data_IF_316594275757
#
_entry.id   IF_316594275757
#
_cell.length_a   1.000
_cell.length_b   1.000
_cell.length_c   1.000
_cell.angle_alpha   90.00
_cell.angle_beta   90.00
_cell.angle_gamma   90.00
#
_symmetry.space_group_name_H-M   'P 1'
#
loop_
_entity.id
_entity.type
_entity.pdbx_description
1 polymer ?
#
# COMPACT_ATOMS: atom_id res chain seq x y z
N UNK A 1 -7.61 17.74 -1.45
CA UNK A 1 -7.01 16.11 -1.58
C UNK A 1 -6.28 15.99 -3.35
N UNK A 2 -5.76 15.10 -3.10
CA UNK A 2 -4.48 14.84 -4.96
C UNK A 2 -4.84 13.44 -4.75
N UNK A 3 -5.74 13.25 -5.79
CA UNK A 3 -5.80 11.59 -6.57
C UNK A 3 -4.51 11.11 -7.11
N UNK A 4 -3.46 10.09 -6.75
CA UNK A 4 -2.47 9.74 -7.97
C UNK A 4 -3.04 9.59 -9.35
N UNK A 5 -2.32 9.48 -10.26
CA UNK A 5 -2.87 9.73 -11.76
C UNK A 5 -1.74 8.89 -12.42
N UNK A 6 -2.59 7.85 -13.52
CA UNK A 6 -1.63 7.13 -14.01
C UNK A 6 -0.19 8.70 -14.99
N UNK A 7 0.52 8.14 -15.01
CA UNK A 7 1.97 8.69 -15.41
C UNK A 7 2.62 9.84 -14.34
N UNK A 8 1.96 9.29 -12.96
CA UNK A 8 2.89 9.91 -12.22
C UNK A 8 3.52 8.75 -11.58
N UNK A 9 4.83 9.71 -10.80
CA UNK A 9 5.67 8.25 -9.93
C UNK A 9 6.07 8.27 -8.38
N UNK A 10 5.70 7.48 -8.03
CA UNK A 10 5.78 7.12 -6.45
C UNK A 10 7.04 6.29 -6.04
N UNK A 11 7.25 6.54 -4.76
CA UNK A 11 8.25 5.35 -4.04
C UNK A 11 8.15 4.31 -3.58
N UNK A 12 8.93 3.01 -4.56
CA UNK A 12 8.30 1.74 -3.68
C UNK A 12 10.03 1.17 -3.48
N UNK A 13 9.59 -0.03 -2.75
CA UNK A 13 10.91 -1.29 -2.55
C UNK A 13 10.58 -2.26 -2.83
N UNK A 14 11.87 -3.21 -3.38
CA UNK A 14 11.56 -4.55 -3.51
C UNK A 14 10.81 -5.10 -3.03
N UNK A 15 9.84 -6.25 -3.21
CA UNK A 15 9.15 -6.82 -2.05
C UNK A 15 10.08 -7.69 -1.63
N UNK A 16 11.12 -8.30 -2.51
CA UNK A 16 11.91 -9.38 -1.93
C UNK A 16 12.82 -8.87 -1.13
N UNK A 17 13.24 -7.60 -0.68
CA UNK A 17 14.46 -7.01 0.23
C UNK A 17 14.04 -5.94 0.73
N UNK A 18 13.59 -5.97 2.19
CA UNK A 18 13.24 -4.96 3.29
C UNK A 18 14.36 -3.76 3.51
N UNK A 19 16.05 -4.47 3.16
CA UNK A 19 16.82 -3.25 3.28
C UNK A 19 17.24 -2.73 1.70
N UNK A 20 16.37 -3.63 0.63
CA UNK A 20 16.47 -2.89 -0.61
C UNK A 20 16.26 -1.20 -0.31
N UNK A 21 17.01 -0.37 -1.97
CA UNK A 21 16.77 0.41 -2.36
C UNK A 21 15.15 1.12 -2.19
N UNK A 22 15.17 2.69 -2.15
CA UNK A 22 13.38 3.28 -2.70
C UNK A 22 14.02 3.84 -3.69
N UNK A 23 13.15 3.46 -4.88
CA UNK A 23 13.61 3.90 -6.49
C UNK A 23 11.72 4.51 -6.56
N UNK A 24 11.56 5.65 -7.42
CA UNK A 24 10.91 6.19 -7.95
C UNK A 24 10.19 4.98 -9.18
N UNK A 25 8.43 4.33 -9.18
CA UNK A 25 8.12 3.68 -10.14
C UNK A 25 7.04 4.49 -10.61
N UNK A 26 7.23 4.43 -12.08
CA UNK A 26 6.11 5.30 -12.72
C UNK A 26 4.24 4.15 -12.32
N UNK A 27 3.36 4.98 -11.70
CA UNK A 27 2.18 4.84 -12.36
C UNK A 27 1.46 4.21 -13.32
N UNK A 28 0.97 3.24 -13.23
CA UNK A 28 0.60 2.62 -15.28
C UNK A 28 -1.14 2.78 -14.86
N UNK A 29 -1.78 2.23 -13.99
CA UNK A 29 -2.96 2.99 -14.03
C UNK A 29 -3.26 2.99 -12.39
N UNK A 30 -4.45 3.18 -12.32
CA UNK A 30 -5.28 3.85 -10.91
C UNK A 30 -6.31 2.96 -11.14
N UNK A 31 -7.44 2.42 -10.07
CA UNK A 31 -8.66 1.61 -10.08
C UNK A 31 -9.06 1.91 -8.43
N UNK A 32 -10.25 1.90 -8.78
CA UNK A 32 -11.33 2.05 -7.32
C UNK A 32 -12.61 1.24 -7.18
N UNK A 33 -13.05 1.19 -6.26
CA UNK A 33 -14.05 0.18 -5.75
C UNK A 33 -14.46 0.41 -4.33
N UNK A 34 -15.97 -0.20 -3.85
CA UNK A 34 -16.17 -0.04 -2.50
C UNK A 34 -15.67 -1.54 -1.63
N UNK A 35 -15.16 -0.71 -0.51
CA UNK A 35 -15.57 -1.74 0.36
C UNK A 35 -15.27 -1.63 1.66
N UNK A 36 -15.40 -2.51 2.81
CA UNK A 36 -15.22 -2.27 4.16
C UNK A 36 -13.57 -1.87 4.91
N UNK A 37 -13.43 -0.85 5.49
CA UNK A 37 -12.96 -0.01 5.91
C UNK A 37 -12.55 -0.81 7.40
N UNK A 38 -10.82 -0.45 7.55
CA UNK A 38 -10.28 -0.61 9.28
C UNK A 38 -9.55 0.15 9.14
N UNK A 39 -9.48 0.97 10.47
CA UNK A 39 -8.64 1.90 11.53
C UNK A 39 -7.49 0.89 11.97
N UNK A 40 -5.99 0.48 11.26
CA UNK A 40 -5.08 0.41 11.71
C UNK A 40 -4.55 1.94 12.32
N UNK A 41 -4.79 1.52 13.69
CA UNK A 41 -3.14 2.82 14.21
C UNK A 41 -2.07 2.43 14.54
N UNK A 42 -0.80 2.79 13.97
CA UNK A 42 0.50 3.47 13.70
C UNK A 42 0.75 4.01 14.13
N UNK A 43 1.66 3.80 15.60
CA UNK A 43 2.31 4.67 17.00
C UNK A 43 0.99 5.55 16.97
N UNK A 44 0.82 6.87 16.84
CA UNK A 44 0.18 7.97 17.04
C UNK A 44 -0.99 8.76 15.56
N UNK A 45 -1.01 7.64 14.53
CA UNK A 45 -1.57 7.60 13.71
C UNK A 45 -2.61 7.09 13.27
N UNK A 46 -4.04 7.26 12.29
CA UNK A 46 -4.55 6.20 11.87
C UNK A 46 -4.59 5.96 10.94
N UNK A 47 -4.30 4.65 9.96
CA UNK A 47 -4.28 4.70 8.44
C UNK A 47 -5.77 3.66 8.38
N UNK A 48 -6.33 4.31 7.54
CA UNK A 48 -7.25 4.13 6.36
C UNK A 48 -7.27 2.74 5.66
N UNK A 49 -7.56 1.56 6.08
CA UNK A 49 -7.05 0.67 5.05
C UNK A 49 -8.24 -0.66 4.85
N UNK A 50 -8.21 -1.47 4.18
CA UNK A 50 -8.66 -2.51 4.02
C UNK A 50 -8.23 -3.83 5.20
N UNK A 51 -9.16 -4.79 5.17
CA UNK A 51 -8.93 -5.73 5.94
C UNK A 51 -7.80 -6.93 5.40
N UNK A 52 -7.97 -7.19 4.12
CA UNK A 52 -6.98 -7.64 3.21
C UNK A 52 -5.48 -6.74 2.47
N UNK A 53 -5.33 -5.70 3.32
CA UNK A 53 -4.15 -4.93 2.54
C UNK A 53 -2.54 -4.94 3.54
N UNK A 54 -1.76 -6.20 3.06
CA UNK A 54 -0.54 -6.47 3.66
C UNK A 54 0.46 -5.24 3.97
N UNK A 55 0.89 -5.12 5.27
CA UNK A 55 1.99 -4.33 5.89
C UNK A 55 3.47 -5.59 6.11
N UNK A 56 4.17 -4.79 6.11
CA UNK A 56 5.84 -5.89 5.97
C UNK A 56 6.21 -5.93 7.54
N UNK A 57 5.42 -6.92 8.52
CA UNK A 57 5.32 -7.11 10.16
C UNK A 57 6.97 -7.96 10.64
N UNK A 58 7.39 -7.51 11.32
CA UNK A 58 8.78 -7.96 12.11
C UNK A 58 8.82 -9.04 12.45
N UNK A 59 9.51 -10.23 11.88
CA UNK A 59 9.57 -11.66 11.83
C UNK A 59 8.15 -12.37 11.40
N UNK A 60 7.35 -11.75 10.51
CA UNK A 60 6.38 -11.94 10.25
C UNK A 60 6.26 -12.21 8.83
N UNK A 61 7.28 -11.23 7.58
CA UNK A 61 7.23 -10.98 6.04
C UNK A 61 5.56 -10.15 6.24
N UNK A 62 4.94 -10.36 5.35
CA UNK A 62 3.62 -9.41 4.85
C UNK A 62 2.46 -10.13 5.45
N UNK A 63 1.71 -9.65 5.95
CA UNK A 63 0.99 -9.27 6.79
C UNK A 63 -0.19 -9.01 6.53
N UNK A 64 -1.41 -9.34 6.81
CA UNK A 64 -2.38 -8.66 6.09
C UNK A 64 -3.33 -7.78 7.31
N UNK A 65 -3.81 -6.40 7.07
CA UNK A 65 -3.87 -5.54 7.71
C UNK A 65 -4.80 -6.23 9.09
N UNK A 66 -5.97 -6.63 9.13
CA UNK A 66 -6.74 -7.81 9.48
C UNK A 66 -6.36 -8.72 10.53
N UNK A 67 -5.31 -8.87 10.09
CA UNK A 67 -4.13 -10.40 10.57
C UNK A 67 -2.83 -9.76 11.71
N UNK A 68 -2.93 -8.44 11.72
CA UNK A 68 -2.10 -7.67 12.75
C UNK A 68 -2.86 -7.91 14.15
N UNK A 69 -1.55 -7.95 15.00
CA UNK A 69 -2.27 -8.15 16.41
C UNK A 69 -1.49 -6.24 16.71
N UNK A 70 -2.21 -5.85 18.44
CA UNK A 70 -1.45 -4.82 19.08
C UNK A 70 -0.65 -5.36 19.43
N UNK A 71 1.18 -4.37 19.63
CA UNK A 71 2.10 -4.94 19.62
C UNK A 71 2.95 -5.04 18.49
N UNK A 72 2.40 -5.92 17.28
CA UNK A 72 3.07 -6.15 16.10
C UNK A 72 3.90 -4.84 15.64
N UNK A 73 5.14 -4.82 14.68
CA UNK A 73 5.97 -4.29 14.48
C UNK A 73 5.58 -3.98 12.74
N UNK A 74 5.42 -3.19 12.26
CA UNK A 74 5.67 -3.30 10.61
C UNK A 74 6.69 -1.66 10.06
N UNK A 75 7.45 -2.40 8.89
CA UNK A 75 8.31 -1.44 8.46
C UNK A 75 8.27 -0.13 8.16
N UNK A 76 8.34 0.57 8.59
CA UNK A 76 8.82 2.15 7.88
C UNK A 76 9.49 2.14 6.38
N UNK A 77 9.51 3.18 5.74
CA UNK A 77 10.27 3.92 4.66
C UNK A 77 11.66 4.00 5.28
N UNK A 78 12.28 4.52 6.20
CA UNK A 78 13.19 4.78 6.58
C UNK A 78 14.29 3.46 7.25
N UNK A 79 13.34 2.74 7.25
CA UNK A 79 14.19 1.07 8.24
C UNK A 79 13.87 1.29 9.76
N UNK A 80 13.03 1.90 10.14
CA UNK A 80 12.21 1.99 11.40
C UNK A 80 11.34 1.11 11.89
N UNK A 81 10.97 0.35 12.94
CA UNK A 81 10.06 -0.18 12.76
C UNK A 81 8.54 0.74 13.69
N UNK A 82 7.40 0.36 13.31
CA UNK A 82 6.49 1.43 13.67
C UNK A 82 5.41 0.45 14.08
N UNK A 83 5.52 0.54 15.44
CA UNK A 83 4.30 0.14 16.33
C UNK A 83 3.16 -0.16 16.19
N UNK A 84 2.35 -1.39 15.94
CA UNK A 84 0.19 -1.06 16.00
C UNK A 84 0.02 -1.41 17.11
N UNK A 85 -1.01 -0.52 17.59
CA UNK A 85 -1.43 0.34 18.67
C UNK A 85 -3.22 -0.49 19.04
N UNK A 86 -3.99 0.39 17.64
CA UNK A 86 -4.70 -0.56 17.65
C UNK A 86 -5.34 -0.82 16.12
N UNK A 87 -6.70 -1.92 16.52
CA UNK A 87 -7.33 -2.47 14.93
C UNK A 87 -8.68 -2.34 15.19
N UNK A 88 -9.18 -1.32 14.76
CA UNK A 88 -11.35 -1.58 14.61
C UNK A 88 -11.57 -1.98 12.87
N UNK A 89 -12.34 -2.87 13.03
CA UNK A 89 -12.88 -3.46 11.47
C UNK A 89 -14.14 -2.13 11.44
N UNK A 90 -14.50 -1.27 11.23
CA UNK A 90 -15.39 -0.13 11.14
C UNK A 90 -17.33 -0.51 10.71
N UNK A 91 -16.84 -1.72 10.03
CA UNK A 91 -17.87 -2.00 9.14
C UNK A 91 -18.51 -1.13 8.14
N UNK A 92 -17.72 0.07 7.89
CA UNK A 92 -18.45 1.22 6.75
C UNK A 92 -17.35 0.93 5.61
N UNK A 93 -18.81 1.29 4.22
CA UNK A 93 -18.42 1.25 3.05
C UNK A 93 -17.78 2.08 2.68
N UNK A 94 -16.49 2.21 1.93
CA UNK A 94 -16.00 3.21 1.55
C UNK A 94 -15.50 3.03 0.26
N UNK A 95 -15.31 4.18 -0.95
CA UNK A 95 -14.85 4.09 -2.17
C UNK A 95 -13.31 4.42 -2.08
N UNK A 96 -12.39 3.45 -2.28
CA UNK A 96 -11.00 3.30 -2.46
C UNK A 96 -10.29 3.72 -3.43
N UNK A 97 -8.99 3.48 -3.56
CA UNK A 97 -8.06 3.40 -4.55
C UNK A 97 -6.97 2.74 -4.65
N UNK A 98 -6.13 2.26 -5.50
CA UNK A 98 -5.11 1.58 -5.63
C UNK A 98 -4.58 1.83 -7.40
N UNK A 99 -3.07 1.43 -7.36
CA UNK A 99 -2.44 2.02 -8.55
C UNK A 99 -1.90 0.84 -8.62
N UNK A 100 -1.47 0.33 -9.97
CA UNK A 100 -0.26 -0.62 -10.66
C UNK A 100 0.62 0.12 -10.95
N UNK A 101 1.80 -0.44 -10.39
CA UNK A 101 3.33 0.58 -10.60
C UNK A 101 4.35 -0.55 -11.85
N UNK A 102 5.17 0.56 -12.31
CA UNK A 102 5.82 -0.16 -12.54
C UNK A 102 7.18 -1.27 -12.29
N UNK A 103 7.47 -2.35 -12.12
CA UNK A 103 8.57 -3.27 -11.71
C UNK A 103 8.26 -3.60 -10.64
N UNK A 104 7.42 -3.26 -9.61
CA UNK A 104 6.90 -3.44 -8.07
C UNK A 104 5.70 -3.55 -7.77
N UNK A 105 5.60 -4.70 -6.82
CA UNK A 105 4.05 -4.25 -6.22
C UNK A 105 3.90 -3.80 -5.14
N UNK A 106 4.68 -3.01 -4.47
CA UNK A 106 4.71 -1.86 -2.68
C UNK A 106 4.90 -0.67 -2.94
N UNK A 107 4.00 0.14 -2.26
CA UNK A 107 4.82 1.61 -2.01
C UNK A 107 4.11 2.31 -0.69
N UNK A 108 4.96 3.00 -0.20
CA UNK A 108 4.51 3.44 1.22
C UNK A 108 3.26 4.47 1.38
N UNK A 109 2.80 4.42 2.38
CA UNK A 109 1.73 4.95 3.14
C UNK A 109 1.72 5.78 4.02
N UNK A 110 1.55 6.97 3.92
CA UNK A 110 1.88 7.83 5.53
C UNK A 110 1.45 9.32 4.97
N UNK A 111 1.71 10.46 5.70
CA UNK A 111 1.64 12.06 5.86
C UNK A 111 2.73 12.90 6.02
N UNK A 112 2.99 13.99 4.69
CA UNK A 112 4.62 14.64 5.16
C UNK A 112 4.20 15.16 6.45
N UNK A 113 3.45 14.97 7.27
CA UNK A 113 3.18 15.38 8.90
C UNK A 113 3.28 14.55 10.05
N UNK A 114 2.93 13.29 9.91
CA UNK A 114 3.75 12.42 10.50
C UNK A 114 4.95 11.70 11.05
N UNK A 115 5.80 12.22 9.69
CA UNK A 115 7.44 12.14 9.84
C UNK A 115 7.74 10.38 9.91
N UNK A 116 7.09 10.21 9.20
CA UNK A 116 7.45 8.12 8.64
C UNK A 116 6.04 8.18 8.00
N UNK A 117 6.58 7.11 7.37
CA UNK A 117 5.32 6.30 6.13
C UNK A 117 5.81 4.54 6.20
N UNK A 118 4.68 3.97 6.04
CA UNK A 118 4.36 2.56 6.01
C UNK A 118 5.02 2.02 5.00
N UNK A 119 5.81 0.66 4.97
CA UNK A 119 5.74 -0.01 3.77
C UNK A 119 4.69 -1.38 4.15
N UNK A 120 3.92 -1.23 2.50
CA UNK A 120 2.94 -1.52 2.26
C UNK A 120 3.17 -2.38 0.63
N UNK A 121 1.87 -3.36 0.28
CA UNK A 121 2.09 -4.17 -0.63
C UNK A 121 1.02 -4.51 -1.25
N UNK A 122 0.83 -4.30 -2.70
CA UNK A 122 -0.21 -4.22 -3.85
C UNK A 122 0.01 -6.01 -3.78
N UNK A 123 -0.73 -6.95 -3.24
CA UNK A 123 -1.23 -7.91 -3.38
C UNK A 123 -1.89 -8.25 -4.69
N UNK A 124 -0.76 -8.07 -5.89
CA UNK A 124 -1.50 -8.51 -7.44
C UNK A 124 -1.44 -9.74 -6.92
N UNK A 125 -2.60 -10.64 -6.62
CA UNK A 125 -3.08 -12.35 -6.77
C UNK A 125 -2.38 -12.59 -8.47
N UNK A 126 -1.16 -13.10 -8.23
CA UNK A 126 -0.60 -14.29 -8.90
C UNK A 126 -1.92 -15.40 -9.08
N UNK A 127 -2.89 -15.77 -9.89
CA UNK A 127 -3.36 -16.42 -10.31
C UNK A 127 -3.99 -16.34 -11.50
N UNK A 128 -3.17 -15.71 -12.47
CA UNK A 128 -4.31 -15.36 -13.50
C UNK A 128 -2.88 -15.54 -14.93
N UNK A 129 -2.19 -16.54 -14.74
CA UNK A 129 -1.51 -17.28 -15.84
C UNK A 129 -2.74 -18.46 -16.62
N UNK A 130 -3.20 -18.82 -16.47
CA UNK A 130 -4.27 -20.08 -16.88
C UNK A 130 -6.02 -19.05 -17.24
N UNK A 131 -5.88 -17.58 -16.55
CA UNK A 131 -7.40 -17.21 -17.34
C UNK A 131 -7.43 -16.50 -18.41
N UNK A 132 -6.36 -15.94 -18.84
CA UNK A 132 -6.10 -15.65 -20.51
C UNK A 132 -6.56 -16.59 -21.27
N UNK A 133 -6.88 -17.55 -21.45
CA UNK A 133 -7.53 -18.92 -22.47
C UNK A 133 -9.39 -18.85 -21.72
N UNK A 134 -9.78 -18.18 -20.68
CA UNK A 134 -11.25 -18.70 -20.56
C UNK A 134 -12.29 -17.58 -20.85
N UNK A 135 -11.77 -16.54 -20.95
CA UNK A 135 -12.50 -14.93 -21.10
C UNK A 135 -12.19 -14.25 -21.93
N UNK A 136 -12.79 -13.78 -23.27
CA UNK A 136 -13.22 -13.11 -24.17
C UNK A 136 -13.81 -12.29 -23.73
N UNK A 137 -13.79 -11.33 -22.84
CA UNK A 137 -15.06 -10.27 -22.78
C UNK A 137 -15.73 -10.55 -21.05
N UNK A 138 -15.32 -10.19 -19.97
CA UNK A 138 -15.94 -9.62 -18.61
C UNK A 138 -14.53 -9.34 -18.29
N UNK A 139 -14.54 -7.96 -17.67
CA UNK A 139 -13.12 -7.68 -16.70
C UNK A 139 -13.27 -7.38 -15.49
N UNK A 140 -12.84 -8.11 -15.09
CA UNK A 140 -13.16 -8.07 -13.10
C UNK A 140 -11.56 -8.15 -12.56
N UNK A 141 -11.74 -7.54 -11.19
CA UNK A 141 -10.82 -7.65 -10.17
C UNK A 141 -9.75 -6.68 -10.18
N UNK A 142 -9.49 -5.57 -9.29
CA UNK A 142 -10.16 -5.15 -7.76
C UNK A 142 -8.00 -4.96 -7.05
N UNK A 143 -8.24 -3.89 -6.18
CA UNK A 143 -7.35 -4.39 -4.70
C UNK A 143 -7.82 -2.77 -4.26
N UNK A 144 -7.24 -2.35 -2.62
CA UNK A 144 -7.89 -1.24 -2.20
C UNK A 144 -6.65 -0.69 -1.18
N UNK A 145 -6.72 0.97 -1.58
CA UNK A 145 -6.29 1.71 -0.43
C UNK A 145 -7.85 2.95 -0.10
N UNK A 146 -7.78 3.27 1.21
CA UNK A 146 -8.39 4.41 1.23
C UNK A 146 -7.57 5.87 1.32
N UNK A 147 -8.32 7.12 0.91
CA UNK A 147 -7.14 8.35 0.98
C UNK A 147 -6.51 8.71 1.90
N UNK A 148 -5.34 8.43 2.55
CA UNK A 148 -4.30 9.25 3.05
C UNK A 148 -3.04 9.66 2.26
N UNK A 149 -2.99 11.07 1.41
CA UNK A 149 -1.97 11.87 0.74
C UNK A 149 -0.81 10.84 0.40
N UNK A 150 -0.21 10.28 -0.71
CA UNK A 150 0.45 9.56 -1.28
C UNK A 150 1.67 10.98 -1.59
N UNK A 151 2.05 11.23 -0.15
CA UNK A 151 3.25 12.24 -0.57
C UNK A 151 4.28 11.93 -1.13
N UNK A 152 4.76 12.26 -2.17
CA UNK A 152 6.28 12.51 -2.90
C UNK A 152 7.04 13.37 -2.15
N UNK A 153 7.61 12.22 -1.29
CA UNK A 153 8.93 12.90 -0.49
C UNK A 153 9.99 12.45 0.03
N UNK A 154 10.93 12.30 -0.69
CA UNK A 154 12.46 11.86 -0.20
C UNK A 154 12.94 13.35 -0.44
N UNK A 155 12.75 14.02 -0.40
CA UNK A 155 13.61 15.13 -1.00
C UNK A 155 14.45 14.50 -2.36
N UNK A 156 14.33 13.84 -3.08
CA UNK A 156 14.60 12.94 -3.97
C UNK A 156 13.52 13.40 -4.69
N UNK A 157 14.19 14.13 -6.14
CA UNK A 157 13.48 14.66 -7.53
C UNK A 157 13.33 13.44 -8.31
N UNK A 158 12.60 12.86 -8.96
CA UNK A 158 12.60 11.68 -9.52
C UNK A 158 13.21 11.78 -11.35
N UNK A 159 13.28 13.75 -11.36
CA UNK A 159 13.51 14.25 -12.72
C UNK A 159 14.96 14.75 -12.48
N UNK A 160 15.42 14.80 -11.23
CA UNK A 160 17.35 15.23 -11.10
C UNK A 160 17.96 13.76 -10.97
N UNK A 161 17.94 13.04 -11.95
CA UNK A 161 19.07 11.78 -12.46
C UNK A 161 19.61 12.54 -13.48
#
# INVERSE_FOLDING_TARGET
MQSIKAGEYVYSRNDADPNGPIEPKLVEETFSRLAVIFHLQVENQVIRTTGEHPFFAEGKGWVDAQELLIGDRVLGSNGEWLTIRDLLDTGEFETVYNMRIADHHTYFVGDDRWGWEVWSHNKCIGEYADLRKIWAGAGKQIHHLLEQRFAKLLGMDPMKM
#
